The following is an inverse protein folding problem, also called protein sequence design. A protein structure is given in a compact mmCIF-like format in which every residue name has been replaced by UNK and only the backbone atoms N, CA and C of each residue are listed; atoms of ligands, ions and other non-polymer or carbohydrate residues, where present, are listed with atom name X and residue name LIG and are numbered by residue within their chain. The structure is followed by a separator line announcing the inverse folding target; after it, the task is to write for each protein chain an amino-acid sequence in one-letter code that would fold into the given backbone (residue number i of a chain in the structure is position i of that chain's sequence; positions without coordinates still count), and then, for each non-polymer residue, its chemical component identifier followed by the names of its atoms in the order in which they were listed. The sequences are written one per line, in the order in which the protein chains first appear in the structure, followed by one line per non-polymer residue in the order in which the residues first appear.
data_IF_834145662722
#
_entry.id   IF_834145662722
#
_cell.length_a   1.000
_cell.length_b   1.000
_cell.length_c   1.000
_cell.angle_alpha   90.00
_cell.angle_beta   90.00
_cell.angle_gamma   90.00
#
_symmetry.space_group_name_H-M   'P 1'
#
loop_
_entity.id
_entity.type
_entity.pdbx_description
1 polymer ?
#
# COMPACT_ATOMS: atom_id res chain seq x y z
N UNK A 1 5.58 16.95 7.42
CA UNK A 1 6.23 15.47 6.80
C UNK A 1 4.76 14.56 6.97
N UNK A 2 4.12 14.31 5.76
CA UNK A 2 3.10 13.43 5.94
C UNK A 2 3.13 11.68 5.55
N UNK A 3 2.53 10.86 6.54
CA UNK A 3 3.18 9.53 5.82
C UNK A 3 2.02 8.86 5.38
N UNK A 4 1.88 8.63 4.25
CA UNK A 4 0.96 7.56 3.86
C UNK A 4 0.81 6.24 4.13
N UNK A 5 -0.82 5.83 4.51
CA UNK A 5 -0.59 4.60 4.98
C UNK A 5 -1.26 4.02 3.77
N UNK A 6 -1.05 3.00 2.80
CA UNK A 6 -1.06 2.13 2.04
C UNK A 6 -1.20 0.68 2.57
N UNK A 7 -2.10 -0.03 2.11
CA UNK A 7 -2.22 -1.46 2.41
C UNK A 7 -1.25 -2.32 2.22
N UNK A 8 -0.32 -2.59 2.97
CA UNK A 8 0.83 -3.48 3.68
C UNK A 8 0.54 -4.71 3.17
N UNK A 9 1.52 -5.67 2.75
CA UNK A 9 1.60 -7.13 2.54
C UNK A 9 1.71 -7.80 4.21
N UNK A 10 0.93 -8.45 4.74
CA UNK A 10 1.13 -8.85 6.34
C UNK A 10 2.79 -9.59 6.47
N UNK A 11 3.50 -9.61 6.96
CA UNK A 11 4.47 -9.86 7.85
C UNK A 11 4.28 -9.63 9.73
N UNK A 12 4.07 -11.07 10.10
CA UNK A 12 4.15 -10.61 11.46
C UNK A 12 5.13 -9.58 12.51
N UNK A 13 5.03 -8.98 13.45
CA UNK A 13 5.25 -8.63 14.62
C UNK A 13 5.78 -7.34 14.73
N UNK A 14 5.48 -6.48 15.39
CA UNK A 14 5.84 -5.18 16.16
C UNK A 14 7.18 -4.57 15.64
N UNK A 15 7.02 -3.42 15.22
CA UNK A 15 7.71 -1.87 15.88
C UNK A 15 8.06 -1.17 14.18
N UNK A 16 7.24 0.08 14.63
CA UNK A 16 7.16 0.77 13.66
C UNK A 16 6.84 0.47 12.22
N UNK A 17 5.45 0.58 11.85
CA UNK A 17 4.64 0.15 10.43
C UNK A 17 5.41 1.55 9.28
N UNK A 18 6.84 1.88 9.19
CA UNK A 18 7.04 2.85 8.58
C UNK A 18 6.34 3.28 7.05
N UNK A 19 5.46 4.35 7.04
CA UNK A 19 4.96 4.99 5.95
C UNK A 19 5.97 4.72 4.84
N UNK A 20 5.10 4.66 3.66
CA UNK A 20 6.21 4.82 2.66
C UNK A 20 6.69 6.18 1.91
N UNK A 21 7.71 6.18 2.05
CA UNK A 21 8.44 7.59 1.02
C UNK A 21 8.43 7.99 -0.31
N UNK A 22 8.08 6.76 -1.16
CA UNK A 22 7.85 7.23 -2.41
C UNK A 22 6.72 6.20 -2.54
N UNK A 23 5.38 6.78 -3.72
CA UNK A 23 4.55 6.28 -4.18
C UNK A 23 4.56 6.21 -5.78
N UNK A 24 5.00 5.41 -6.60
CA UNK A 24 5.14 5.59 -7.56
C UNK A 24 4.44 4.28 -8.80
N UNK A 25 3.93 5.30 -9.73
CA UNK A 25 2.94 4.32 -11.14
C UNK A 25 4.32 3.85 -11.94
N UNK A 26 5.16 2.65 -12.31
CA UNK A 26 5.69 2.84 -12.86
C UNK A 26 6.21 1.47 -13.83
N UNK A 27 6.04 1.61 -15.25
CA UNK A 27 6.81 0.21 -16.40
C UNK A 27 8.02 -0.52 -15.74
N UNK A 28 7.86 -1.55 -15.62
CA UNK A 28 9.61 -2.26 -15.31
C UNK A 28 9.56 -2.97 -16.62
N UNK A 29 10.83 -2.28 -17.14
CA UNK A 29 12.08 -1.79 -18.19
C UNK A 29 12.68 -3.16 -18.14
N UNK A 30 13.60 -3.45 -17.29
CA UNK A 30 14.41 -4.30 -17.38
C UNK A 30 15.34 -4.52 -16.30
N UNK A 31 15.59 -6.02 -15.72
CA UNK A 31 16.02 -6.09 -14.09
C UNK A 31 17.59 -6.32 -14.81
N UNK A 32 18.01 -5.06 -13.72
CA UNK A 32 19.84 -5.52 -13.77
C UNK A 32 20.71 -5.59 -12.11
N UNK A 33 20.24 -6.57 -11.56
CA UNK A 33 20.47 -6.97 -10.46
C UNK A 33 21.87 -6.96 -10.80
N UNK A 34 22.59 -7.16 -9.81
CA UNK A 34 23.99 -6.91 -9.31
C UNK A 34 24.59 -8.14 -8.33
N UNK A 35 26.22 -8.24 -9.22
CA UNK A 35 26.60 -9.60 -8.97
C UNK A 35 26.78 -9.92 -6.82
N UNK A 36 25.90 -9.02 -6.46
CA UNK A 36 25.85 -8.87 -4.99
C UNK A 36 24.18 -9.65 -4.38
N UNK A 37 23.54 -10.30 -5.30
CA UNK A 37 22.30 -11.21 -4.92
C UNK A 37 20.91 -10.18 -4.82
N UNK A 38 20.80 -8.89 -4.90
CA UNK A 38 20.41 -7.64 -4.82
C UNK A 38 19.63 -7.48 -6.21
N UNK A 39 18.48 -7.21 -6.58
CA UNK A 39 17.63 -7.02 -7.15
C UNK A 39 17.39 -5.69 -7.37
N UNK A 40 17.77 -5.54 -8.75
CA UNK A 40 17.59 -3.86 -8.97
C UNK A 40 16.89 -3.71 -10.06
N UNK A 41 15.85 -3.41 -10.47
CA UNK A 41 14.99 -3.03 -11.25
C UNK A 41 14.96 -1.16 -12.19
N UNK A 42 15.61 -0.99 -13.58
CA UNK A 42 15.06 -0.09 -14.37
C UNK A 42 14.12 0.06 -14.66
N UNK A 43 13.06 1.19 -14.41
CA UNK A 43 11.69 1.34 -14.42
C UNK A 43 11.39 2.97 -14.75
N UNK A 44 10.44 3.10 -15.72
CA UNK A 44 9.80 4.32 -16.09
C UNK A 44 9.04 4.47 -15.44
N UNK A 45 8.88 5.92 -15.12
CA UNK A 45 7.86 6.93 -13.89
C UNK A 45 6.74 7.23 -14.95
N UNK A 46 5.65 6.57 -14.59
CA UNK A 46 4.44 7.18 -15.39
C UNK A 46 3.76 8.24 -14.43
N UNK A 47 3.42 7.71 -12.86
CA UNK A 47 2.93 8.94 -12.00
C UNK A 47 3.92 8.82 -10.90
N UNK A 48 4.41 10.59 -9.97
CA UNK A 48 4.54 10.38 -8.85
C UNK A 48 3.36 10.84 -8.06
N UNK A 49 3.46 9.55 -7.01
CA UNK A 49 2.24 9.99 -6.01
C UNK A 49 2.37 10.74 -4.61
N UNK A 50 3.43 10.53 -4.58
CA UNK A 50 4.46 10.84 -3.38
C UNK A 50 6.00 10.68 -3.46
N UNK A 51 6.55 11.42 -3.20
CA UNK A 51 8.23 11.29 -3.18
C UNK A 51 8.30 12.70 -2.03
N UNK A 52 9.21 12.45 -1.16
CA UNK A 52 9.94 13.44 -0.31
C UNK A 52 10.92 13.05 -0.12
N UNK A 53 11.96 13.13 -1.27
CA UNK A 53 13.35 12.95 -1.14
C UNK A 53 14.28 13.26 -2.92
N UNK A 54 13.77 12.73 -3.65
CA UNK A 54 14.23 12.67 -4.70
C UNK A 54 13.84 13.67 -5.77
N UNK A 55 12.15 14.08 -5.49
CA UNK A 55 11.60 14.97 -6.56
C UNK A 55 11.42 14.34 -8.14
N UNK A 56 11.68 13.29 -8.46
CA UNK A 56 11.03 12.57 -9.02
C UNK A 56 9.81 13.16 -10.03
N UNK A 57 10.31 13.13 -11.94
CA UNK A 57 9.19 13.57 -12.28
C UNK A 57 8.92 12.08 -12.90
N UNK A 58 7.35 12.73 -13.94
CA UNK A 58 7.09 11.90 -14.58
C UNK A 58 7.45 11.39 -16.18
N UNK A 59 8.05 10.65 -16.75
CA UNK A 59 9.01 10.48 -17.91
C UNK A 59 9.96 10.43 -17.85
N UNK A 60 10.73 9.69 -16.80
CA UNK A 60 12.18 9.54 -15.88
C UNK A 60 12.35 8.12 -15.74
N UNK A 61 13.49 7.58 -16.05
CA UNK A 61 14.26 6.09 -16.02
C UNK A 61 14.89 6.15 -14.74
N UNK A 62 14.15 5.42 -13.64
CA UNK A 62 14.82 4.95 -12.10
C UNK A 62 15.53 4.09 -11.79
N UNK A 63 16.20 3.59 -11.27
CA UNK A 63 16.25 2.75 -10.75
C UNK A 63 16.11 2.12 -9.08
N UNK A 64 15.37 0.71 -9.15
CA UNK A 64 14.58 1.15 -7.48
C UNK A 64 15.29 -0.62 -7.40
N UNK A 65 15.73 -0.71 -6.34
CA UNK A 65 15.82 -1.84 -5.18
C UNK A 65 15.12 -2.39 -5.12
N UNK A 66 14.79 -4.15 -5.61
CA UNK A 66 14.07 -4.65 -4.45
C UNK A 66 14.29 -6.06 -3.62
N UNK A 67 14.01 -5.81 -2.42
CA UNK A 67 14.92 -6.99 -1.72
C UNK A 67 13.71 -8.01 -1.26
N UNK A 68 13.49 -9.15 -1.54
CA UNK A 68 12.98 -10.28 -1.35
C UNK A 68 13.54 -10.91 0.02
N UNK A 69 11.97 -11.49 0.45
CA UNK A 69 12.21 -12.33 1.56
C UNK A 69 11.99 -13.83 0.44
N UNK A 70 12.83 -15.18 1.18
CA UNK A 70 12.65 -16.24 0.22
C UNK A 70 11.76 -16.77 -0.22
N UNK A 71 10.64 -16.20 -0.42
CA UNK A 71 9.07 -16.20 -0.34
C UNK A 71 8.50 -15.76 -2.05
N UNK A 72 8.93 -14.54 -1.91
CA UNK A 72 8.54 -13.58 -3.09
C UNK A 72 9.45 -12.83 -3.71
N UNK A 73 8.56 -13.01 -5.45
CA UNK A 73 9.07 -12.68 -6.82
C UNK A 73 9.49 -11.06 -7.05
N UNK A 74 10.47 -11.00 -7.58
CA UNK A 74 10.47 -9.34 -8.02
C UNK A 74 9.11 -9.15 -8.75
N UNK A 75 8.94 -7.49 -9.01
CA UNK A 75 7.72 -7.44 -10.30
C UNK A 75 7.94 -7.76 -11.92
N UNK A 76 7.04 -8.52 -12.08
CA UNK A 76 7.63 -9.05 -13.44
C UNK A 76 7.71 -7.82 -14.99
N UNK A 77 8.27 -7.97 -16.00
CA UNK A 77 9.15 -6.97 -16.90
C UNK A 77 8.11 -6.97 -18.03
N UNK A 78 8.08 -5.58 -18.31
CA UNK A 78 6.95 -5.72 -19.02
C UNK A 78 5.84 -5.33 -18.92
N UNK A 79 5.61 -4.86 -17.42
CA UNK A 79 3.98 -4.81 -16.80
C UNK A 79 4.45 -3.10 -16.41
N UNK A 80 3.19 -2.71 -15.80
CA UNK A 80 2.80 -1.42 -15.28
C UNK A 80 2.73 -1.75 -13.45
N UNK A 81 3.05 -1.21 -12.21
CA UNK A 81 2.49 -1.71 -11.49
C UNK A 81 2.89 -0.46 -10.26
N UNK A 82 1.63 -0.22 -9.43
CA UNK A 82 1.93 0.70 -8.28
C UNK A 82 3.13 -0.11 -7.52
N UNK A 83 4.08 0.81 -6.82
CA UNK A 83 4.66 0.64 -6.22
C UNK A 83 4.86 1.48 -4.82
N UNK A 84 5.07 1.35 -3.81
CA UNK A 84 5.52 2.24 -2.55
C UNK A 84 6.85 1.77 -2.06
N UNK A 85 8.07 2.37 -1.52
CA UNK A 85 9.01 1.89 -1.02
C UNK A 85 9.61 3.24 -0.26
N UNK A 86 10.72 3.02 0.54
CA UNK A 86 11.29 3.69 1.34
C UNK A 86 12.94 3.83 0.45
N UNK A 87 13.42 5.03 1.22
CA UNK A 87 14.55 5.35 0.14
C UNK A 87 15.49 4.85 1.07
N UNK A 88 16.38 3.92 0.51
CA UNK A 88 17.79 3.45 0.98
C UNK A 88 19.19 4.00 0.06
N UNK A 89 20.10 4.84 0.22
CA UNK A 89 21.37 5.13 -0.37
C UNK A 89 20.69 6.04 -1.53
N UNK A 90 19.45 7.02 -1.34
CA UNK A 90 19.06 7.57 -2.26
C UNK A 90 18.26 6.61 -3.56
N UNK A 91 18.01 5.34 -3.27
CA UNK A 91 17.48 5.13 -4.11
C UNK A 91 15.65 4.52 -3.37
N UNK A 92 14.71 4.49 -4.31
CA UNK A 92 13.61 3.43 -3.49
C UNK A 92 13.71 2.01 -3.25
N UNK A 93 14.36 1.88 -2.31
CA UNK A 93 14.01 0.39 -1.78
C UNK A 93 12.74 -0.43 -1.81
N UNK A 94 12.10 -1.45 -2.30
CA UNK A 94 11.07 -2.03 -2.13
C UNK A 94 10.85 -3.14 -2.00
N UNK A 95 10.38 -3.71 -0.54
CA UNK A 95 10.48 -4.78 0.12
C UNK A 95 9.20 -6.03 0.19
N UNK A 96 9.21 -7.33 0.65
CA UNK A 96 8.06 -7.93 0.61
C UNK A 96 6.90 -7.08 1.18
N UNK A 97 6.73 -6.48 2.22
CA UNK A 97 6.00 -5.73 3.10
C UNK A 97 5.47 -4.32 1.91
N UNK A 98 6.37 -3.72 0.94
CA UNK A 98 5.58 -2.84 0.19
C UNK A 98 4.49 -3.09 -0.36
N UNK A 99 3.56 -2.09 -0.38
CA UNK A 99 2.33 -1.67 -1.77
C UNK A 99 3.03 -2.52 -3.04
N UNK A 100 3.00 -3.23 -3.68
CA UNK A 100 3.31 -3.63 -4.66
C UNK A 100 2.48 -4.68 -6.07
N UNK A 101 1.44 -3.93 -6.51
CA UNK A 101 0.51 -4.49 -6.76
C UNK A 101 0.50 -4.51 -8.78
N UNK A 102 0.29 -5.30 -9.80
CA UNK A 102 0.11 -4.58 -10.79
C UNK A 102 -0.95 -3.42 -10.80
N UNK A 103 -1.29 -2.79 -11.44
CA UNK A 103 -2.05 -1.53 -11.92
C UNK A 103 -3.26 -1.73 -12.42
N UNK A 104 -2.96 -3.33 -12.92
CA UNK A 104 -4.70 -3.54 -13.48
C UNK A 104 -5.04 -3.98 -11.91
N UNK A 105 -4.56 -4.63 -11.29
CA UNK A 105 -5.32 -5.04 -10.07
C UNK A 105 -5.93 -4.10 -8.90
N UNK A 106 -4.80 -2.92 -8.93
CA UNK A 106 -5.80 -1.91 -8.46
C UNK A 106 -6.76 -1.07 -8.49
N UNK A 107 -7.46 -1.48 -7.98
CA UNK A 107 -8.65 -0.76 -7.88
C UNK A 107 -9.26 0.44 -8.32
N UNK A 108 -10.25 1.07 -9.18
CA UNK A 108 -10.69 2.46 -9.32
C UNK A 108 -10.71 3.52 -8.26
N UNK A 109 -11.19 2.91 -7.32
CA UNK A 109 -11.70 3.37 -6.06
C UNK A 109 -10.04 4.12 -4.75
N UNK A 110 -8.95 3.17 -5.49
CA UNK A 110 -7.60 3.32 -4.90
C UNK A 110 -7.13 3.99 -5.66
N UNK A 111 -7.09 4.07 -6.78
CA UNK A 111 -6.37 5.13 -8.12
C UNK A 111 -6.93 6.39 -7.67
N UNK A 112 -8.44 6.76 -7.61
CA UNK A 112 -8.68 7.99 -7.05
C UNK A 112 -8.30 8.36 -5.74
N UNK A 113 -7.80 7.79 -4.57
CA UNK A 113 -7.71 8.00 -3.63
C UNK A 113 -5.96 8.12 -3.39
N UNK A 114 -5.11 7.71 -4.50
CA UNK A 114 -3.71 8.13 -4.51
C UNK A 114 -2.74 9.30 -4.44
N UNK A 115 -4.09 10.06 -5.26
CA UNK A 115 -3.43 11.39 -5.47
C UNK A 115 -3.88 12.62 -4.32
N UNK A 116 -5.00 12.48 -3.64
CA UNK A 116 -5.64 13.36 -2.52
C UNK A 116 -5.83 12.50 -1.38
N UNK A 117 -6.51 11.66 -1.26
CA UNK A 117 -7.52 11.15 -0.33
C UNK A 117 -6.45 10.22 0.91
N UNK A 118 -5.82 10.12 0.30
CA UNK A 118 -4.65 9.05 1.17
C UNK A 118 -3.98 9.79 1.75
N UNK A 119 -3.61 10.59 0.97
CA UNK A 119 -2.90 12.10 2.24
C UNK A 119 -3.28 12.52 3.12
N UNK A 120 -4.70 12.77 2.96
CA UNK A 120 -5.56 13.93 3.14
C UNK A 120 -5.90 13.49 5.03
N UNK A 121 -5.67 12.33 4.89
CA UNK A 121 -5.91 11.68 6.85
C UNK A 121 -4.59 10.95 7.21
N UNK A 122 -3.89 11.10 6.42
CA UNK A 122 -2.35 10.91 6.96
C UNK A 122 -1.79 11.53 8.09
N UNK A 123 -1.63 11.08 9.37
CA UNK A 123 -0.83 12.00 10.89
C UNK A 123 -2.46 12.18 10.91
N UNK A 124 -3.42 12.17 10.86
CA UNK A 124 -4.96 11.94 11.52
C UNK A 124 -5.35 10.51 12.28
N UNK A 125 -5.83 9.99 11.18
CA UNK A 125 -6.30 8.77 11.25
C UNK A 125 -4.91 7.74 11.00
N UNK A 126 -5.09 6.52 12.24
CA UNK A 126 -4.15 5.17 11.88
C UNK A 126 -4.85 3.91 11.89
N UNK A 127 -4.29 3.34 10.61
CA UNK A 127 -4.72 1.93 10.18
C UNK A 127 -3.70 0.66 10.91
N UNK A 128 -5.06 -0.31 11.98
CA UNK A 128 -4.42 -1.27 12.76
C UNK A 128 -4.87 -1.99 12.54
N UNK A 129 -3.55 -3.34 11.94
CA UNK A 129 -4.31 -4.47 11.19
C UNK A 129 -4.33 -5.48 12.37
N UNK A 130 -5.45 -6.69 12.92
CA UNK A 130 -5.94 -7.30 14.12
C UNK A 130 -6.24 -8.53 12.96
N UNK A 131 -5.87 -9.42 14.09
CA UNK A 131 -6.32 -10.95 13.70
C UNK A 131 -7.63 -11.21 13.85
N UNK A 132 -8.89 -10.41 15.06
CA UNK A 132 -10.03 -10.48 15.08
C UNK A 132 -10.67 -9.34 15.08
N UNK A 133 -11.54 -8.42 14.64
CA UNK A 133 -12.25 -6.86 14.85
C UNK A 133 -12.97 -7.71 16.80
N UNK A 134 -12.10 -7.29 17.98
CA UNK A 134 -13.36 -6.73 19.55
C UNK A 134 -13.62 -5.74 19.63
N UNK A 135 -14.64 -5.25 19.59
CA UNK A 135 -15.26 -4.06 19.83
C UNK A 135 -14.60 -3.83 21.58
N UNK A 136 -14.40 -4.34 22.50
CA UNK A 136 -14.39 -4.22 23.29
C UNK A 136 -12.51 -4.07 24.05
N UNK A 137 -11.66 -4.15 22.82
CA UNK A 137 -10.53 -3.64 22.58
C UNK A 137 -10.04 -2.72 21.80
N UNK A 138 -10.78 -2.71 20.61
CA UNK A 138 -10.53 -1.96 19.76
C UNK A 138 -11.20 -0.47 19.11
N UNK A 139 -10.90 0.06 20.33
CA UNK A 139 -12.38 1.78 20.56
C UNK A 139 -11.46 2.91 20.42
N UNK A 140 -10.74 2.63 19.52
CA UNK A 140 -9.82 4.16 19.92
C UNK A 140 -10.40 4.76 18.78
N UNK A 141 -10.38 5.96 18.79
CA UNK A 141 -11.29 7.12 18.04
C UNK A 141 -10.19 7.68 16.78
N UNK A 142 -9.00 7.12 17.37
CA UNK A 142 -7.86 7.82 15.97
C UNK A 142 -7.35 6.54 15.31
N UNK A 143 -8.58 5.80 15.37
CA UNK A 143 -7.56 4.38 14.87
C UNK A 143 -8.62 3.64 13.98
N UNK A 144 -8.47 3.37 12.52
CA UNK A 144 -9.59 2.45 12.30
C UNK A 144 -8.73 0.28 11.88
N UNK A 145 -9.86 0.00 12.73
CA UNK A 145 -8.97 -1.73 12.89
C UNK A 145 -9.61 -2.40 11.57
N UNK A 146 -8.45 -3.08 10.61
CA UNK A 146 -8.79 -3.98 9.80
C UNK A 146 -8.53 -5.72 10.32
N UNK A 147 -9.31 -6.37 10.06
CA UNK A 147 -9.01 -7.50 10.36
C UNK A 147 -8.17 -8.37 9.37
N UNK A 148 -7.84 -8.79 9.74
CA UNK A 148 -6.55 -9.98 9.09
C UNK A 148 -7.25 -11.14 7.99
N UNK A 149 -6.87 -11.05 6.56
CA UNK A 149 -7.39 -12.07 6.09
C UNK A 149 -6.50 -13.35 6.11
N UNK A 150 -7.71 -14.71 6.18
CA UNK A 150 -6.63 -16.06 6.11
C UNK A 150 -5.55 -16.13 5.17
N UNK A 151 -6.18 -15.67 4.08
CA UNK A 151 -4.91 -15.70 2.73
C UNK A 151 -4.10 -14.60 2.60
N UNK A 152 -2.93 -14.47 3.12
CA UNK A 152 -2.14 -13.54 2.92
C UNK A 152 -1.99 -12.51 1.66
N UNK A 153 -2.15 -13.25 0.43
CA UNK A 153 -2.04 -13.20 -0.75
C UNK A 153 -3.22 -12.14 -1.05
N UNK A 154 -4.53 -12.19 -0.13
CA UNK A 154 -5.62 -11.26 -0.68
C UNK A 154 -5.68 -9.99 0.71
N UNK A 155 -5.85 -8.96 -0.18
CA UNK A 155 -6.60 -7.78 0.44
C UNK A 155 -8.28 -7.88 0.67
N UNK A 156 -8.24 -7.82 1.93
CA UNK A 156 -9.87 -7.57 2.40
C UNK A 156 -10.26 -6.53 1.41
N UNK A 157 -11.76 -6.40 1.87
CA UNK A 157 -12.61 -5.78 1.11
C UNK A 157 -12.07 -4.15 1.12
N UNK A 158 -12.01 -4.58 2.93
CA UNK A 158 -12.00 -2.85 3.18
C UNK A 158 -11.00 -2.09 2.58
N UNK A 159 -9.60 -3.14 2.13
CA UNK A 159 -8.51 -2.74 1.64
C UNK A 159 -8.75 -2.11 0.13
N UNK A 160 -9.33 -2.70 -0.42
CA UNK A 160 -9.62 -2.47 -1.66
C UNK A 160 -11.26 -1.47 -2.13
N UNK A 161 -12.02 -1.21 -1.12
CA UNK A 161 -12.83 -0.31 -1.64
C UNK A 161 -13.27 0.43 -0.19
N UNK A 162 -12.86 0.77 0.56
CA UNK A 162 -12.45 1.89 1.74
C UNK A 162 -11.33 2.78 1.80
N UNK A 163 -11.50 3.22 2.96
CA UNK A 163 -10.76 4.58 3.28
C UNK A 163 -10.70 4.65 4.72
N UNK A 164 -9.42 4.76 5.12
CA UNK A 164 -10.00 5.23 6.81
C UNK A 164 -10.06 7.17 6.61
N UNK A 165 -11.23 7.30 7.17
CA UNK A 165 -10.93 8.99 7.23
C UNK A 165 -11.56 9.20 8.71
N UNK A 166 -11.50 10.77 8.63
CA UNK A 166 -11.60 11.32 9.51
C UNK A 166 -12.95 11.86 9.62
N UNK A 167 -14.18 11.94 10.51
CA UNK A 167 -15.23 12.39 10.13
C UNK A 167 -15.52 12.87 11.63
N UNK A 168 -15.82 14.31 11.46
CA UNK A 168 -16.04 15.56 11.76
C UNK A 168 -16.87 15.43 12.81
N UNK A 169 -18.78 14.66 12.49
CA UNK A 169 -19.52 14.86 13.44
C UNK A 169 -18.98 14.13 14.27
N UNK A 170 -18.39 12.62 14.06
CA UNK A 170 -18.24 12.12 14.95
C UNK A 170 -17.13 12.27 16.00
N UNK A 171 -16.17 13.34 15.52
CA UNK A 171 -14.89 13.32 16.22
C UNK A 171 -13.99 12.05 16.01
N UNK A 172 -14.26 11.10 15.31
CA UNK A 172 -13.24 9.74 15.08
C UNK A 172 -12.79 9.71 13.54
N UNK A 173 -11.71 8.78 13.66
CA UNK A 173 -11.88 7.73 12.42
C UNK A 173 -12.34 6.85 12.06
N UNK A 174 -12.99 6.88 10.89
CA UNK A 174 -13.54 5.07 10.45
C UNK A 174 -13.60 4.82 8.79
N UNK A 175 -14.20 3.59 8.51
CA UNK A 175 -13.99 3.19 7.77
C UNK A 175 -15.57 4.04 6.49
N UNK A 176 -15.66 4.01 5.47
CA UNK A 176 -16.94 4.32 4.64
C UNK A 176 -17.39 3.20 4.29
N UNK A 177 -18.53 3.25 4.89
CA UNK A 177 -19.31 1.84 3.94
C UNK A 177 -19.61 2.76 2.44
N UNK A 178 -19.18 2.02 1.68
CA UNK A 178 -19.88 1.96 0.04
C UNK A 178 -20.03 1.05 -0.27
N UNK A 179 -21.03 1.07 -1.40
CA UNK A 179 -22.10 -0.32 -2.23
C UNK A 179 -20.61 -1.24 -2.35
N UNK A 180 -19.89 -0.81 -3.06
CA UNK A 180 -18.54 -1.92 -3.79
C UNK A 180 -18.29 -2.39 -2.39
N UNK A 181 -17.81 -1.88 -1.33
CA UNK A 181 -17.51 -2.77 -0.11
C UNK A 181 -18.53 -3.55 0.39
N UNK A 182 -19.39 -3.15 0.44
CA UNK A 182 -20.79 -4.31 0.70
C UNK A 182 -21.19 -5.20 0.00
N UNK A 183 -20.77 -5.56 -1.77
CA UNK A 183 -20.97 -6.55 -2.33
C UNK A 183 -19.95 -7.16 -1.96
N UNK A 184 -18.88 -6.75 -1.74
CA UNK A 184 -17.56 -7.28 -1.72
C UNK A 184 -17.73 -8.56 -0.09
N UNK A 185 -17.91 -8.22 0.54
CA UNK A 185 -18.43 -8.97 1.69
C UNK A 185 -19.33 -9.31 1.99
N UNK A 186 -20.57 -9.46 1.13
CA UNK A 186 -21.94 -10.60 1.03
C UNK A 186 -21.35 -11.33 -0.05
N UNK A 187 -20.80 -11.19 -1.07
CA UNK A 187 -19.61 -12.45 -1.87
C UNK A 187 -18.58 -13.47 -1.18
N UNK A 188 -18.11 -12.91 -0.12
CA UNK A 188 -17.23 -13.53 0.52
C UNK A 188 -17.94 -14.15 1.33
N UNK A 189 -19.35 -13.55 1.69
CA UNK A 189 -19.76 -14.84 2.94
C UNK A 189 -20.79 -15.69 2.47
N UNK A 190 -21.03 -15.20 1.17
CA UNK A 190 -21.68 -16.71 0.20
C UNK A 190 -20.65 -17.76 -0.06
N UNK A 191 -19.32 -17.79 -0.06
CA UNK A 191 -18.77 -18.99 -0.05
C UNK A 191 -17.68 -19.46 0.84
N UNK A 192 -17.91 -18.65 2.29
CA UNK A 192 -17.76 -19.12 3.38
C UNK A 192 -18.57 -20.35 3.95
#
# INVERSE_FOLDING_TARGET
MHSLFLPIENHQHSTLQQSAASVLRVFVYKDITANNGVRQYLVYIYDVYKDIKQFFHPTHYIRIMYRCDRFQTGPDLGQVYLITGLYEDGVPNVDSCSWKAKWNDVTRQQKRHLRFKYQAYCGICKIQRVLRINPVYHRRSDTCYVALTPNPNELACRDRFSICRYKRQTQSCGFNQRTPYEICEKWLSVKA
#
